data_IF_976667366766
#
_entry.id   IF_976667366766
#
_cell.length_a   1.000
_cell.length_b   1.000
_cell.length_c   1.000
_cell.angle_alpha   90.00
_cell.angle_beta   90.00
_cell.angle_gamma   90.00
#
_symmetry.space_group_name_H-M   'P 1'
#
loop_
_entity.id
_entity.type
_entity.pdbx_description
1 polymer ?
#
# COMPACT_ATOMS: atom_id res chain seq x y z
N UNK A 1 5.52 17.66 4.77
CA UNK A 1 3.94 17.61 4.52
C UNK A 1 3.28 16.28 3.11
N UNK A 2 2.55 15.74 3.79
CA UNK A 2 1.84 14.58 2.54
C UNK A 2 0.73 14.64 2.87
N UNK A 3 0.33 14.72 1.62
CA UNK A 3 -0.96 14.49 1.09
C UNK A 3 -1.78 13.31 0.03
N UNK A 4 -2.66 12.24 0.40
CA UNK A 4 -2.53 11.15 -0.31
C UNK A 4 -4.30 10.67 -0.04
N UNK A 5 -4.59 10.82 -1.42
CA UNK A 5 -5.92 10.44 -1.61
C UNK A 5 -5.56 8.57 -2.42
N UNK A 6 -6.43 8.13 -1.67
CA UNK A 6 -6.43 6.41 -1.88
C UNK A 6 -7.49 6.45 -2.35
N UNK A 7 -7.43 5.29 -3.31
CA UNK A 7 -9.00 5.05 -4.36
C UNK A 7 -8.85 3.57 -4.01
N UNK A 8 -9.67 2.77 -3.77
CA UNK A 8 -9.24 0.94 -3.55
C UNK A 8 -10.38 0.46 -4.02
N UNK A 9 -10.29 -0.34 -5.79
CA UNK A 9 -11.35 -1.11 -6.02
C UNK A 9 -10.80 -2.67 -5.70
N UNK A 10 -11.89 -3.66 -5.46
CA UNK A 10 -11.33 -4.95 -5.29
C UNK A 10 -12.24 -5.48 -6.16
N UNK A 11 -12.26 -6.87 -6.16
CA UNK A 11 -13.75 -7.85 -6.77
C UNK A 11 -14.97 -7.41 -6.96
N UNK A 12 -15.70 -7.78 -7.86
CA UNK A 12 -16.62 -7.00 -7.84
C UNK A 12 -17.96 -7.00 -7.25
N UNK A 13 -18.32 -7.83 -5.83
CA UNK A 13 -18.49 -7.63 -5.18
C UNK A 13 -18.34 -7.50 -4.00
N UNK A 14 -17.08 -6.50 -3.95
CA UNK A 14 -16.65 -5.98 -2.61
C UNK A 14 -16.55 -4.40 -2.90
N UNK A 15 -17.61 -3.49 -2.30
CA UNK A 15 -17.64 -2.23 -2.15
C UNK A 15 -15.93 -1.23 -1.97
N UNK A 16 -15.86 -0.56 -3.29
CA UNK A 16 -15.30 0.06 -3.48
C UNK A 16 -14.86 1.53 -2.43
N UNK A 17 -13.94 2.03 -1.84
CA UNK A 17 -13.85 2.64 -1.06
C UNK A 17 -12.72 4.21 -1.22
N UNK A 18 -12.94 4.93 -0.67
CA UNK A 18 -11.61 6.48 -0.47
C UNK A 18 -11.38 6.76 0.48
N UNK A 19 -9.75 6.70 0.74
CA UNK A 19 -8.97 6.97 2.13
C UNK A 19 -8.67 8.39 2.11
N UNK A 20 -8.31 9.39 3.06
CA UNK A 20 -7.44 10.02 2.60
C UNK A 20 -6.57 10.68 3.87
N UNK A 21 -5.28 10.87 3.86
CA UNK A 21 -4.14 10.61 4.92
C UNK A 21 -3.58 11.63 4.49
N UNK A 22 -3.54 12.94 5.30
CA UNK A 22 -3.48 14.08 5.46
C UNK A 22 -2.33 14.48 6.34
N UNK A 23 -0.89 14.66 6.54
CA UNK A 23 -0.40 15.29 7.63
C UNK A 23 0.81 16.17 7.50
N UNK A 24 0.27 17.43 7.96
CA UNK A 24 0.83 18.79 7.57
C UNK A 24 2.03 18.70 8.26
N UNK A 25 2.39 18.27 9.58
CA UNK A 25 3.35 18.83 10.22
C UNK A 25 4.38 17.67 10.48
N UNK A 26 5.85 17.80 11.33
CA UNK A 26 6.48 16.71 11.35
C UNK A 26 5.94 15.74 12.49
N UNK A 27 4.88 16.39 13.11
CA UNK A 27 4.69 15.47 14.13
C UNK A 27 3.28 14.67 14.07
N UNK A 28 2.66 15.20 12.55
CA UNK A 28 1.89 14.16 12.41
C UNK A 28 2.47 13.27 11.66
N UNK A 29 3.57 13.63 10.58
CA UNK A 29 4.07 13.10 9.82
C UNK A 29 5.28 11.35 10.77
N UNK A 30 5.39 12.11 11.83
CA UNK A 30 5.97 10.88 13.15
C UNK A 30 5.40 9.87 13.56
N UNK A 31 3.94 10.47 13.68
CA UNK A 31 2.53 9.82 14.49
C UNK A 31 2.29 8.43 13.46
N UNK A 32 2.59 9.15 11.78
CA UNK A 32 2.33 8.26 10.91
C UNK A 32 3.01 6.97 10.44
N UNK A 33 4.16 7.52 10.67
CA UNK A 33 5.52 6.43 10.33
C UNK A 33 5.99 5.89 11.60
N UNK A 34 5.54 6.33 12.90
CA UNK A 34 5.27 4.97 14.32
C UNK A 34 3.95 4.17 13.82
N UNK A 35 2.82 4.92 13.10
CA UNK A 35 2.30 3.67 13.18
C UNK A 35 2.37 2.51 11.74
N UNK A 36 3.10 3.29 10.64
CA UNK A 36 3.88 2.11 10.11
C UNK A 36 4.79 1.65 10.91
N UNK A 37 5.69 1.67 11.17
CA UNK A 37 6.47 0.81 12.27
C UNK A 37 5.80 -0.19 12.95
N UNK A 38 4.79 -0.21 13.57
CA UNK A 38 4.12 -1.23 14.41
C UNK A 38 3.22 -2.20 13.50
N UNK A 39 3.16 -2.35 12.54
CA UNK A 39 2.49 -2.70 11.09
C UNK A 39 3.59 -3.44 10.74
N UNK A 40 4.76 -3.00 10.63
CA UNK A 40 6.22 -3.76 9.77
C UNK A 40 6.57 -4.56 10.72
N UNK A 41 6.38 -4.38 12.40
CA UNK A 41 6.70 -5.32 13.57
C UNK A 41 6.18 -6.92 13.47
N UNK A 42 4.69 -6.32 12.90
CA UNK A 42 4.01 -7.11 12.55
C UNK A 42 4.39 -8.46 11.86
N UNK A 43 4.62 -7.42 10.59
CA UNK A 43 5.67 -8.34 9.49
C UNK A 43 6.76 -9.34 9.54
N UNK A 44 7.47 -8.26 10.64
CA UNK A 44 8.82 -9.16 11.22
C UNK A 44 8.39 -10.73 12.08
N UNK A 45 7.53 -10.33 12.69
CA UNK A 45 6.92 -11.74 13.58
C UNK A 45 6.01 -12.65 12.88
N UNK A 46 5.82 -12.39 11.21
CA UNK A 46 4.92 -12.81 10.70
C UNK A 46 4.05 -13.59 11.08
N UNK A 47 2.98 -12.02 11.61
CA UNK A 47 2.15 -11.90 11.79
C UNK A 47 0.59 -11.60 10.90
N UNK A 48 -0.03 -11.85 10.16
CA UNK A 48 -0.96 -11.10 9.49
C UNK A 48 -1.76 -9.94 9.48
N UNK A 49 -1.31 -8.81 8.19
CA UNK A 49 -2.12 -7.70 8.72
C UNK A 49 -3.53 -7.14 7.73
N UNK A 50 -4.36 -6.53 8.49
CA UNK A 50 -5.56 -6.32 7.52
C UNK A 50 -5.13 -5.28 6.76
N UNK A 51 -6.34 -5.03 5.89
CA UNK A 51 -6.54 -4.18 4.83
C UNK A 51 -5.56 -2.48 5.06
N UNK A 52 -6.42 -2.33 6.09
CA UNK A 52 -5.99 -0.60 6.79
C UNK A 52 -4.27 -0.65 7.12
N UNK A 53 -4.34 -1.62 7.70
CA UNK A 53 -2.66 -2.07 7.77
C UNK A 53 -1.96 -2.28 6.44
N UNK A 54 -2.09 -2.85 5.57
CA UNK A 54 -1.44 -2.93 4.08
C UNK A 54 -1.47 -1.62 3.59
N UNK A 55 -2.67 -0.59 3.52
CA UNK A 55 -2.59 0.57 3.14
C UNK A 55 -1.73 1.52 3.57
N UNK A 56 -1.40 1.61 4.97
CA UNK A 56 -0.30 2.34 6.05
C UNK A 56 0.92 1.65 5.05
N UNK A 57 1.45 0.53 4.85
CA UNK A 57 2.60 -0.07 4.28
C UNK A 57 2.49 0.41 3.26
N UNK A 58 1.48 0.33 1.99
CA UNK A 58 1.41 1.42 0.80
C UNK A 58 2.05 2.71 0.52
N UNK A 59 0.85 3.11 0.91
CA UNK A 59 1.40 4.80 2.09
C UNK A 59 2.56 4.98 2.33
N UNK A 60 3.59 4.15 3.08
CA UNK A 60 4.60 5.00 2.88
C UNK A 60 5.70 4.68 2.48
N UNK A 61 5.48 3.36 1.18
CA UNK A 61 6.21 3.18 0.37
C UNK A 61 6.04 4.26 -0.84
N UNK A 62 5.27 4.33 -0.62
CA UNK A 62 5.13 5.67 -1.73
C UNK A 62 5.51 6.85 -1.13
N UNK A 63 5.51 7.46 -0.19
CA UNK A 63 6.45 8.56 0.15
C UNK A 63 7.59 8.45 0.37
N UNK A 64 8.30 7.32 0.69
CA UNK A 64 9.83 7.23 1.24
C UNK A 64 10.17 7.37 0.06
N UNK A 65 9.60 6.47 -1.72
CA UNK A 65 10.36 6.48 -2.61
C UNK A 65 9.88 7.63 -3.58
N UNK A 66 9.12 8.71 -3.15
CA UNK A 66 8.80 10.04 -3.65
C UNK A 66 10.16 10.77 -2.88
N UNK A 67 10.19 10.62 -1.95
CA UNK A 67 10.84 11.35 -1.38
C UNK A 67 12.58 11.33 -1.80
N UNK A 68 12.79 10.20 -2.37
CA UNK A 68 13.82 9.52 -3.02
C UNK A 68 14.42 9.54 -4.16
N UNK A 69 13.49 10.11 -4.79
CA UNK A 69 13.33 10.81 -6.65
C UNK A 69 13.10 9.97 -7.28
N UNK A 70 12.49 8.55 -6.96
CA UNK A 70 12.07 7.25 -7.85
C UNK A 70 10.86 7.79 -8.59
N UNK A 71 10.95 7.12 -9.54
CA UNK A 71 9.48 7.62 -10.70
C UNK A 71 8.31 6.75 -10.81
N UNK A 72 7.59 7.07 -11.19
CA UNK A 72 6.20 6.86 -10.74
C UNK A 72 6.28 5.40 -11.51
N UNK A 73 7.19 5.13 -12.40
CA UNK A 73 7.00 3.76 -13.50
C UNK A 73 7.72 2.62 -12.17
N UNK A 74 9.02 3.41 -11.83
CA UNK A 74 9.89 2.22 -10.57
C UNK A 74 9.47 2.16 -9.15
N UNK A 75 8.44 2.90 -9.19
CA UNK A 75 7.35 2.42 -7.67
C UNK A 75 6.12 1.44 -7.98
N UNK A 76 5.41 1.94 -9.30
CA UNK A 76 4.42 1.20 -9.67
C UNK A 76 4.73 -0.39 -9.84
N UNK A 77 6.09 -0.63 -10.71
CA UNK A 77 7.16 -1.95 -11.13
C UNK A 77 7.60 -2.78 -10.18
N UNK A 78 7.88 -2.01 -9.17
CA UNK A 78 8.61 -2.98 -7.62
C UNK A 78 7.25 -3.31 -6.38
N UNK A 79 6.23 -2.90 -6.66
CA UNK A 79 4.97 -2.46 -6.01
C UNK A 79 5.02 -4.20 -6.06
N UNK A 80 5.05 -5.31 -6.44
CA UNK A 80 4.30 -6.53 -5.91
C UNK A 80 5.48 -7.29 -4.74
N UNK A 81 6.87 -6.52 -5.02
CA UNK A 81 7.59 -6.96 -3.83
C UNK A 81 7.68 -6.73 -2.65
N UNK A 82 6.59 -5.46 -2.03
CA UNK A 82 6.56 -5.21 -0.66
C UNK A 82 5.62 -5.99 0.33
N UNK A 83 4.18 -6.56 0.01
CA UNK A 83 3.19 -7.68 0.49
C UNK A 83 2.78 -8.78 -0.66
N UNK A 84 2.91 -9.87 -0.08
CA UNK A 84 2.87 -11.50 -0.69
C UNK A 84 0.98 -11.59 0.13
N UNK A 85 0.90 -13.07 -0.33
CA UNK A 85 -0.18 -13.22 0.11
C UNK A 85 -0.08 -14.27 1.46
N UNK A 86 0.97 -14.34 1.64
CA UNK A 86 1.43 -14.32 3.23
C UNK A 86 1.20 -13.81 3.90
N UNK A 87 1.65 -12.38 4.34
CA UNK A 87 1.68 -11.40 5.01
C UNK A 87 0.12 -10.79 4.86
N UNK A 88 -1.22 -11.13 4.56
CA UNK A 88 -1.94 -10.54 4.60
C UNK A 88 -2.90 -11.67 5.20
N UNK A 89 -4.00 -11.38 5.44
CA UNK A 89 -5.38 -11.89 6.29
C UNK A 89 -6.22 -12.31 5.54
N UNK A 90 -6.87 -13.22 4.90
CA UNK A 90 -8.02 -13.82 4.31
C UNK A 90 -8.90 -12.34 3.66
N UNK A 91 -9.14 -12.39 2.34
CA UNK A 91 -10.11 -11.11 2.01
C UNK A 91 -9.09 -10.00 1.77
N UNK A 92 -8.09 -9.74 1.73
CA UNK A 92 -7.37 -8.66 1.84
C UNK A 92 -6.67 -8.52 0.41
N UNK A 93 -6.26 -9.22 -0.21
CA UNK A 93 -6.05 -9.79 -1.92
C UNK A 93 -6.63 -9.31 -2.76
N UNK A 94 -8.56 -9.99 -2.37
CA UNK A 94 -9.43 -9.94 -2.94
C UNK A 94 -9.63 -7.99 -3.05
N UNK A 95 -9.57 -7.62 -1.99
CA UNK A 95 -10.61 -5.64 -1.74
C UNK A 95 -9.35 -4.95 -2.19
N UNK A 96 -7.76 -5.32 -2.04
CA UNK A 96 -6.71 -4.75 -2.96
C UNK A 96 -6.66 -5.18 -4.06
N UNK A 97 -7.13 -4.70 -5.25
CA UNK A 97 -6.94 -5.51 -6.53
C UNK A 97 -6.90 -4.24 -7.46
N UNK A 98 -7.09 -3.39 -7.28
CA UNK A 98 -6.17 -2.30 -7.56
C UNK A 98 -6.08 -0.46 -6.87
N UNK A 99 -5.35 -0.23 -6.60
CA UNK A 99 -5.24 1.16 -5.72
C UNK A 99 -4.57 2.08 -6.37
N UNK A 100 -5.33 3.48 -6.42
CA UNK A 100 -4.96 4.43 -7.15
C UNK A 100 -4.78 5.79 -6.46
N UNK A 101 -3.90 6.36 -6.09
CA UNK A 101 -2.98 7.26 -5.36
C UNK A 101 -2.97 8.73 -5.94
N UNK A 102 -3.14 9.45 -5.28
CA UNK A 102 -3.23 10.82 -5.93
C UNK A 102 -2.35 11.25 -4.95
N UNK A 103 -0.86 11.38 -5.10
CA UNK A 103 0.08 12.47 -3.89
C UNK A 103 0.73 13.33 -4.00
N UNK A 104 0.93 14.05 -3.10
CA UNK A 104 1.18 15.44 -3.34
C UNK A 104 1.92 15.64 -1.88
N UNK A 105 3.33 15.49 -1.94
CA UNK A 105 4.62 15.49 -0.76
C UNK A 105 5.32 16.48 -1.03
N UNK A 106 5.77 16.87 -0.15
CA UNK A 106 6.51 18.23 0.17
C UNK A 106 6.64 19.42 -0.85
N UNK A 107 6.84 19.77 -1.62
CA UNK A 107 6.74 20.75 -2.73
C UNK A 107 6.58 19.94 -4.13
N UNK A 108 6.96 19.01 -3.81
CA UNK A 108 7.11 17.65 -5.15
C UNK A 108 5.93 17.58 -5.84
N UNK A 109 6.03 18.09 -7.13
CA UNK A 109 4.65 17.94 -8.39
C UNK A 109 3.97 17.04 -8.12
N UNK A 110 2.63 16.95 -7.91
CA UNK A 110 1.40 15.91 -7.48
C UNK A 110 1.47 14.57 -8.97
N UNK A 111 1.59 13.72 -7.93
CA UNK A 111 1.99 12.22 -9.17
C UNK A 111 0.61 11.31 -8.64
N UNK A 112 0.46 11.01 -9.72
CA UNK A 112 -0.98 9.42 -9.73
C UNK A 112 -0.01 8.14 -9.60
N UNK A 113 -0.06 7.25 -9.14
CA UNK A 113 0.28 6.19 -8.90
C UNK A 113 -0.54 4.97 -8.31
N UNK A 114 -0.62 4.04 -9.69
CA UNK A 114 -1.45 3.06 -9.78
C UNK A 114 -0.99 1.90 -9.14
N UNK A 115 -1.36 0.92 -8.58
CA UNK A 115 -0.86 -0.28 -8.28
C UNK A 115 -2.01 -1.17 -8.76
N UNK A 116 -1.78 -1.70 -9.53
CA UNK A 116 -2.82 -3.14 -10.33
C UNK A 116 -2.16 -4.19 -9.63
N UNK A 117 -2.83 -5.24 -8.65
CA UNK A 117 -2.80 -6.78 -8.63
C UNK A 117 -1.64 -6.45 -6.94
N UNK A 118 -1.57 -5.46 -6.76
CA UNK A 118 -0.26 -5.20 -5.40
C UNK A 118 -0.13 -6.60 -5.02
N UNK A 119 -0.94 -7.21 -4.58
CA UNK A 119 -0.88 -8.68 -3.68
C UNK A 119 -1.32 -9.85 -4.89
N UNK A 120 -0.26 -10.25 -5.63
CA UNK A 120 -0.42 -11.16 -6.70
C UNK A 120 -1.62 -12.67 -6.29
N UNK A 121 -2.55 -12.45 -6.79
CA UNK A 121 -3.55 -13.78 -6.40
C UNK A 121 -3.09 -15.08 -6.86
N UNK A 122 -2.43 -15.04 -8.10
CA UNK A 122 -2.57 -15.86 -9.34
C UNK A 122 -1.18 -16.54 -8.58
N UNK A 123 0.00 -16.32 -7.82
CA UNK A 123 1.15 -16.80 -7.48
C UNK A 123 0.85 -17.43 -6.03
N UNK A 124 -0.20 -17.43 -5.83
CA UNK A 124 -0.62 -18.34 -4.81
C UNK A 124 -1.54 -19.05 -5.29
N UNK A 125 -2.29 -19.34 -5.82
CA UNK A 125 -3.03 -20.22 -6.54
C UNK A 125 -2.46 -21.03 -7.21
N UNK A 126 -1.47 -20.72 -8.15
CA UNK A 126 -0.24 -21.41 -8.77
C UNK A 126 0.15 -22.42 -7.71
N UNK A 127 0.91 -22.13 -6.50
CA UNK A 127 1.86 -22.67 -5.54
C UNK A 127 0.58 -23.66 -5.00
N UNK A 128 -0.27 -23.24 -4.94
CA UNK A 128 -1.68 -24.39 -3.85
C UNK A 128 -1.90 -25.46 -5.44
N UNK A 129 -1.91 -25.00 -6.67
CA UNK A 129 -2.29 -25.85 -7.92
C UNK A 129 -0.94 -27.09 -8.00
N UNK A 130 -0.08 -27.00 -6.95
CA UNK A 130 1.38 -27.81 -8.01
C UNK A 130 1.06 -29.09 -6.80
N UNK A 131 0.30 -28.95 -5.81
CA UNK A 131 0.21 -30.09 -4.95
C UNK A 131 -1.28 -30.90 -5.13
#
# INVERSE_FOLDING_TARGET
MIHLKVEVKGEPDVPPFTRIFEHGDKIDEQIFFNSVDIVKEKLVRNLKINTNEALLVYCAYIVNELRSGKSKNTIEKNVSKILSTHNVMIGVPETLRKITFEATIDDLPKEVVIFEEPIPIRDYILTTGQH
#
